data_IF_377676801707
#
_entry.id   IF_377676801707
#
_cell.length_a   1.000
_cell.length_b   1.000
_cell.length_c   1.000
_cell.angle_alpha   90.00
_cell.angle_beta   90.00
_cell.angle_gamma   90.00
#
_symmetry.space_group_name_H-M   'P 1'
#
loop_
_entity.id
_entity.type
_entity.pdbx_description
1 polymer ?
#
# COMPACT_ATOMS: atom_id res chain seq x y z
N UNK A 1 2.69 4.43 -8.94
CA UNK A 1 3.11 3.73 -7.82
C UNK A 1 2.93 2.12 -7.76
N UNK A 2 4.13 1.19 -8.03
CA UNK A 2 3.46 -0.18 -7.63
C UNK A 2 3.73 -0.58 -6.28
N UNK A 3 3.56 -1.51 -5.78
CA UNK A 3 3.45 -2.03 -4.33
C UNK A 3 5.02 -2.14 -3.78
N UNK A 4 5.79 -3.01 -5.55
CA UNK A 4 7.37 -3.02 -5.49
C UNK A 4 7.98 -1.79 -5.18
N UNK A 5 7.68 -1.04 -5.52
CA UNK A 5 8.80 0.38 -5.54
C UNK A 5 8.52 0.84 -3.89
N UNK A 6 7.58 0.65 -3.35
CA UNK A 6 6.74 1.55 -2.10
C UNK A 6 7.35 0.57 -1.15
N UNK A 7 7.28 -0.50 -1.53
CA UNK A 7 8.58 -1.86 -0.53
C UNK A 7 10.15 -1.23 -0.26
N UNK A 8 10.60 -1.65 -1.63
CA UNK A 8 11.64 -0.44 -1.88
C UNK A 8 12.06 0.61 -1.31
N UNK A 9 10.90 1.99 -1.31
CA UNK A 9 11.64 3.22 -0.72
C UNK A 9 11.33 2.85 0.81
N UNK A 10 10.77 2.04 1.28
CA UNK A 10 10.40 2.16 2.79
C UNK A 10 11.48 1.12 3.55
N UNK A 11 12.62 0.55 2.44
CA UNK A 11 13.75 -0.48 3.15
C UNK A 11 13.94 -1.98 3.61
N UNK A 12 12.48 -2.21 2.50
CA UNK A 12 12.12 -3.52 2.61
C UNK A 12 12.41 -4.67 1.35
N UNK A 13 12.65 -5.52 1.26
CA UNK A 13 13.06 -6.43 0.23
C UNK A 13 11.78 -7.44 -0.33
N UNK A 14 10.94 -7.50 0.78
CA UNK A 14 9.68 -8.75 0.80
C UNK A 14 8.38 -7.85 0.73
N UNK A 15 7.49 -7.93 -0.43
CA UNK A 15 6.32 -7.98 -0.44
C UNK A 15 5.26 -8.45 0.84
N UNK A 16 5.55 -9.91 0.87
CA UNK A 16 4.88 -10.70 1.53
C UNK A 16 5.20 -10.37 2.87
N UNK A 17 5.95 -9.67 3.51
CA UNK A 17 6.35 -9.04 4.66
C UNK A 17 5.62 -7.72 5.19
N UNK A 18 5.76 -7.30 4.03
CA UNK A 18 5.16 -5.49 4.16
C UNK A 18 3.44 -5.66 4.34
N UNK A 19 3.29 -6.67 3.56
CA UNK A 19 1.95 -6.48 3.16
C UNK A 19 1.49 -7.36 4.62
N UNK A 20 2.16 -8.07 5.18
CA UNK A 20 1.82 -9.23 6.81
C UNK A 20 1.85 -7.91 7.72
N UNK A 21 2.89 -6.85 7.68
CA UNK A 21 2.87 -5.64 8.75
C UNK A 21 1.72 -4.49 8.63
N UNK A 22 1.37 -4.31 6.93
CA UNK A 22 0.38 -2.97 6.86
C UNK A 22 -0.48 -3.45 7.32
N UNK A 23 -1.12 -4.93 6.83
CA UNK A 23 -2.36 -5.54 7.21
C UNK A 23 -2.40 -5.72 8.60
N UNK A 24 -1.27 -5.61 9.65
CA UNK A 24 -1.84 -5.84 11.03
C UNK A 24 -2.08 -4.14 11.43
N UNK A 25 -1.54 -3.50 11.09
CA UNK A 25 -1.63 -2.31 11.51
C UNK A 25 -2.74 -1.08 11.01
N UNK A 26 -2.89 -1.04 9.52
CA UNK A 26 -4.13 -0.64 8.87
C UNK A 26 -5.27 -1.84 8.44
N UNK A 27 -5.18 -2.81 8.76
CA UNK A 27 -6.40 -3.64 9.05
C UNK A 27 -7.20 -4.22 7.57
N UNK A 28 -6.22 -3.65 7.12
CA UNK A 28 -6.89 -4.24 5.33
C UNK A 28 -5.17 -4.44 4.51
N UNK A 29 -5.65 -4.75 3.37
CA UNK A 29 -4.57 -4.82 1.86
C UNK A 29 -3.73 -3.25 1.49
N UNK A 30 -2.73 -3.51 1.37
CA UNK A 30 -1.71 -2.02 0.63
C UNK A 30 -3.08 -1.98 -0.28
N UNK A 31 -3.60 -2.71 -1.25
CA UNK A 31 -4.68 -2.75 -2.41
C UNK A 31 -5.98 -1.76 -2.45
N UNK A 32 -6.46 -2.39 -1.45
CA UNK A 32 -7.63 -1.66 -0.93
C UNK A 32 -7.42 -0.33 -0.31
N UNK A 33 -6.34 -0.47 0.38
CA UNK A 33 -6.05 0.84 0.97
C UNK A 33 -5.83 1.79 -0.23
N UNK A 34 -4.77 1.83 -1.00
CA UNK A 34 -4.92 2.74 -2.13
C UNK A 34 -6.06 3.11 -3.04
N UNK A 35 -6.93 1.28 -3.42
CA UNK A 35 -8.52 2.06 -3.57
C UNK A 35 -9.46 2.83 -2.90
N UNK A 36 -9.12 2.92 -1.74
CA UNK A 36 -9.99 4.07 -0.77
C UNK A 36 -9.18 5.06 -0.78
N UNK A 37 -7.78 5.69 -1.15
CA UNK A 37 -7.04 6.85 -1.25
C UNK A 37 -7.91 7.32 -2.43
N UNK A 38 -7.85 6.55 -3.70
CA UNK A 38 -8.33 7.06 -5.09
C UNK A 38 -9.79 7.47 -5.04
N UNK A 39 -11.01 7.00 -4.32
CA UNK A 39 -11.86 7.53 -3.72
C UNK A 39 -11.98 8.67 -2.99
N UNK A 40 -11.49 8.87 -2.27
CA UNK A 40 -11.46 10.08 -1.27
C UNK A 40 -10.74 11.43 -1.85
N UNK A 41 -9.61 11.05 -2.62
CA UNK A 41 -8.99 12.17 -3.38
C UNK A 41 -8.70 11.42 -4.81
N UNK A 42 -10.10 11.96 -5.52
CA UNK A 42 -9.93 11.75 -7.26
C UNK A 42 -9.11 12.68 -7.53
N UNK A 43 -7.65 12.54 -8.25
CA UNK A 43 -6.87 13.59 -8.53
C UNK A 43 -7.16 13.21 -9.81
N UNK A 44 -7.60 13.95 -10.99
CA UNK A 44 -7.63 14.54 -12.02
C UNK A 44 -9.74 14.30 -13.01
N UNK A 45 -9.86 14.81 -12.38
CA UNK A 45 -10.69 15.78 -13.85
C UNK A 45 -9.68 16.32 -14.53
#
# INVERSE_FOLDING_TARGET
MNISEIVYSVGLSSRSYFCRIFKKRFKCSPKLYQQRLKQIFPSAS
#
